data_IF_708025801334
#
_entry.id   IF_708025801334
#
_cell.length_a   1.000
_cell.length_b   1.000
_cell.length_c   1.000
_cell.angle_alpha   90.00
_cell.angle_beta   90.00
_cell.angle_gamma   90.00
#
_symmetry.space_group_name_H-M   'P 1'
#
loop_
_entity.id
_entity.type
_entity.pdbx_description
1 polymer ?
#
# COMPACT_ATOMS: atom_id res chain seq x y z
N UNK A 1 -45.01 -24.50 -0.72
CA UNK A 1 -45.40 -24.12 -2.12
C UNK A 1 -44.92 -22.56 -1.21
N UNK A 2 -43.53 -22.53 -1.81
CA UNK A 2 -43.02 -21.13 -3.27
C UNK A 2 -44.15 -20.14 -2.86
N UNK A 3 -42.83 -19.02 -2.57
CA UNK A 3 -41.88 -17.93 -3.34
C UNK A 3 -41.29 -17.00 -2.39
N UNK A 4 -39.67 -16.67 -3.10
CA UNK A 4 -39.18 -16.35 -4.00
C UNK A 4 -38.17 -14.77 -3.85
N UNK A 5 -37.17 -14.92 -3.45
CA UNK A 5 -36.35 -14.16 -3.65
C UNK A 5 -36.48 -12.39 -4.05
N UNK A 6 -35.62 -11.58 -3.17
CA UNK A 6 -34.72 -10.34 -4.01
C UNK A 6 -34.03 -9.92 -2.91
N UNK A 7 -32.18 -10.34 -3.50
CA UNK A 7 -31.14 -9.72 -2.99
C UNK A 7 -30.94 -8.45 -4.11
N UNK A 8 -30.80 -7.51 -2.45
CA UNK A 8 -30.60 -6.19 -3.13
C UNK A 8 -29.05 -6.17 -2.06
N UNK A 9 -27.67 -6.26 -3.14
CA UNK A 9 -26.38 -6.25 -2.62
C UNK A 9 -26.57 -4.99 -2.62
N UNK A 10 -25.91 -4.23 -0.93
CA UNK A 10 -25.51 -2.90 -0.76
C UNK A 10 -23.77 -3.16 -0.70
N UNK A 11 -23.29 -2.53 -1.58
CA UNK A 11 -21.44 -2.71 -1.54
C UNK A 11 -21.62 -2.01 -0.68
N UNK A 12 -20.64 -2.47 0.28
CA UNK A 12 -19.82 -1.34 1.41
C UNK A 12 -18.58 -0.79 1.51
N UNK A 13 -18.49 0.10 0.36
CA UNK A 13 -17.57 1.30 0.37
C UNK A 13 -16.78 1.36 1.57
N UNK A 14 -16.34 0.77 2.53
CA UNK A 14 -16.25 1.59 3.94
C UNK A 14 -14.59 2.71 2.80
N UNK A 15 -14.99 3.40 2.91
CA UNK A 15 -14.08 4.86 3.28
C UNK A 15 -13.75 4.91 4.74
N UNK A 16 -13.31 3.97 5.22
CA UNK A 16 -12.71 4.23 6.77
C UNK A 16 -11.93 5.80 6.58
N UNK A 17 -11.78 6.81 7.04
CA UNK A 17 -11.34 7.99 7.63
C UNK A 17 -10.74 7.59 8.92
N UNK A 18 -9.42 6.35 9.06
CA UNK A 18 -9.02 6.27 9.92
C UNK A 18 -8.03 7.75 10.67
N UNK A 19 -8.00 8.51 10.95
CA UNK A 19 -7.57 9.51 11.89
C UNK A 19 -5.95 8.66 11.73
N UNK A 20 -5.04 10.38 11.43
CA UNK A 20 -3.39 9.65 11.56
C UNK A 20 -3.52 10.06 13.12
N UNK A 21 -3.05 8.75 13.56
CA UNK A 21 -2.55 8.84 15.20
C UNK A 21 -0.84 8.99 15.24
N UNK A 22 -0.45 9.86 15.65
CA UNK A 22 0.96 10.44 15.49
C UNK A 22 1.59 9.63 16.64
N UNK A 23 2.13 8.53 16.55
CA UNK A 23 2.88 7.92 17.89
C UNK A 23 3.75 6.47 16.77
N UNK A 24 4.88 7.44 16.36
CA UNK A 24 6.30 6.40 15.64
C UNK A 24 5.77 5.81 14.55
N UNK A 25 5.47 6.56 13.34
CA UNK A 25 6.27 5.97 12.04
C UNK A 25 6.89 5.06 11.94
N UNK A 26 8.20 4.62 13.10
CA UNK A 26 9.44 4.02 12.44
C UNK A 26 9.35 3.10 13.40
N UNK A 27 9.47 1.47 13.02
CA UNK A 27 9.20 0.39 13.51
C UNK A 27 10.85 0.19 14.21
N UNK A 28 10.97 -1.14 15.05
CA UNK A 28 11.98 -1.62 15.77
C UNK A 28 13.16 -1.31 14.18
N UNK A 29 14.92 -1.53 15.07
CA UNK A 29 16.25 -1.77 14.09
C UNK A 29 15.77 -3.35 14.31
N UNK A 30 15.68 -4.05 13.54
CA UNK A 30 15.75 -5.61 13.37
C UNK A 30 17.28 -5.50 12.89
N UNK A 31 17.53 -6.67 13.50
CA UNK A 31 19.46 -7.70 13.57
C UNK A 31 18.77 -8.36 12.11
N UNK A 32 18.10 -7.86 11.34
CA UNK A 32 17.58 -9.25 9.99
C UNK A 32 16.50 -8.53 9.52
N UNK A 33 16.42 -8.73 7.76
CA UNK A 33 15.13 -8.23 7.29
C UNK A 33 14.60 -9.29 7.61
N UNK A 34 13.02 -8.87 7.95
CA UNK A 34 12.08 -9.70 7.55
C UNK A 34 11.73 -10.07 6.08
N UNK A 35 11.34 -11.22 6.16
CA UNK A 35 11.11 -11.79 5.07
C UNK A 35 9.79 -11.56 4.48
N UNK A 36 9.36 -10.85 3.12
CA UNK A 36 7.88 -10.94 3.02
C UNK A 36 6.97 -12.23 3.14
N UNK A 37 6.15 -12.42 4.01
CA UNK A 37 5.29 -13.95 3.82
C UNK A 37 4.18 -14.11 2.40
N UNK A 38 4.52 -13.19 1.61
CA UNK A 38 3.89 -13.27 -0.08
C UNK A 38 4.47 -13.43 -1.24
N UNK A 39 4.75 -14.28 -1.84
CA UNK A 39 5.42 -13.99 -3.24
C UNK A 39 5.08 -12.42 -3.93
N UNK A 40 6.01 -11.79 -3.97
CA UNK A 40 5.90 -10.52 -4.66
C UNK A 40 4.76 -10.65 -6.03
N UNK A 41 3.25 -10.09 -6.04
CA UNK A 41 2.76 -10.67 -7.02
C UNK A 41 3.02 -9.37 -8.16
N UNK A 42 3.92 -9.53 -9.06
CA UNK A 42 3.75 -8.21 -10.44
C UNK A 42 2.36 -8.67 -10.92
N UNK A 43 1.34 -8.06 -10.62
CA UNK A 43 0.10 -7.59 -11.33
C UNK A 43 0.42 -6.96 -12.48
N UNK A 44 -0.14 -7.90 -13.53
CA UNK A 44 0.25 -7.35 -15.46
C UNK A 44 -0.95 -6.64 -15.50
N UNK A 45 -2.29 -6.45 -14.87
CA UNK A 45 -3.37 -5.73 -15.40
C UNK A 45 -3.50 -4.10 -15.47
N UNK A 46 -3.09 -3.19 -16.38
CA UNK A 46 -2.87 -1.92 -16.58
C UNK A 46 -4.82 -1.68 -16.22
N UNK A 47 -5.05 -1.19 -14.51
CA UNK A 47 -6.52 -0.70 -14.46
C UNK A 47 -5.88 1.22 -15.06
N UNK A 48 -6.46 1.69 -15.25
CA UNK A 48 -6.38 2.94 -16.53
C UNK A 48 -6.55 3.70 -14.72
N UNK A 49 -7.14 3.89 -14.10
CA UNK A 49 -7.76 4.61 -12.87
C UNK A 49 -6.51 4.39 -11.92
N UNK A 50 -6.50 3.11 -11.22
CA UNK A 50 -5.57 2.26 -10.38
C UNK A 50 -3.98 2.28 -10.13
N UNK A 51 -3.84 2.43 -9.61
CA UNK A 51 -2.03 1.42 -9.72
C UNK A 51 -1.73 0.41 -8.66
N UNK A 52 -1.28 -0.55 -8.72
CA UNK A 52 -0.45 -1.55 -7.84
C UNK A 52 0.56 -1.57 -6.76
N UNK A 53 0.20 -1.12 -5.51
CA UNK A 53 0.77 -1.16 -4.54
C UNK A 53 1.16 -2.28 -4.08
N UNK A 54 2.53 -2.91 -3.89
CA UNK A 54 3.02 -4.08 -3.57
C UNK A 54 3.30 -4.03 -1.85
N UNK A 55 2.90 -5.10 -1.53
CA UNK A 55 2.99 -5.31 -0.43
C UNK A 55 4.02 -5.00 0.57
N UNK A 56 3.51 -4.16 1.80
CA UNK A 56 4.72 -3.48 2.52
C UNK A 56 4.96 -3.56 3.91
N UNK A 57 5.51 -3.63 4.33
CA UNK A 57 5.76 -3.77 6.01
C UNK A 57 5.04 -2.24 6.41
N UNK A 58 4.40 -2.79 7.76
CA UNK A 58 3.61 -1.32 8.71
C UNK A 58 4.05 -1.89 9.82
N UNK A 59 4.13 -0.61 10.42
CA UNK A 59 4.31 -0.65 11.88
C UNK A 59 2.72 -0.27 13.43
N UNK A 60 2.34 -1.83 13.43
CA UNK A 60 1.78 -1.42 14.16
C UNK A 60 1.84 -2.18 15.73
N UNK A 61 0.86 -0.84 16.87
CA UNK A 61 1.86 -1.62 17.81
C UNK A 61 3.18 -1.95 18.15
N UNK A 62 3.82 -1.32 17.52
CA UNK A 62 5.47 -1.38 17.64
C UNK A 62 5.88 -2.58 16.93
N UNK A 63 5.40 -3.32 16.07
CA UNK A 63 5.28 -4.72 15.82
C UNK A 63 5.78 -4.14 14.16
N UNK A 64 6.30 -5.11 13.01
CA UNK A 64 5.92 -5.16 12.06
C UNK A 64 5.33 -5.97 11.63
N UNK A 65 4.11 -5.38 10.74
CA UNK A 65 3.05 -6.62 9.87
C UNK A 65 3.26 -6.10 8.58
N UNK A 66 2.81 -7.20 8.24
CA UNK A 66 2.80 -7.22 6.52
C UNK A 66 1.64 -7.21 6.00
N UNK A 67 1.65 -6.13 4.95
CA UNK A 67 -0.05 -5.47 4.58
C UNK A 67 0.18 -6.02 2.83
N UNK A 68 -0.59 -6.72 2.32
CA UNK A 68 -0.29 -7.58 1.12
C UNK A 68 -1.15 -6.37 0.04
N UNK A 69 -0.27 -6.71 -0.85
CA UNK A 69 -0.52 -5.42 -1.95
C UNK A 69 -1.77 -5.29 -2.45
N UNK A 70 -2.15 -4.20 -3.06
CA UNK A 70 -3.22 -3.66 -2.94
C UNK A 70 -3.21 -2.77 -4.28
N UNK A 71 -4.92 -2.17 -4.69
CA UNK A 71 -4.83 -1.42 -5.95
C UNK A 71 -5.26 -0.10 -5.07
N UNK A 72 -4.66 0.99 -5.80
CA UNK A 72 -4.92 2.25 -4.97
C UNK A 72 -5.12 3.44 -6.36
N UNK A 73 -6.12 4.13 -5.98
CA UNK A 73 -6.31 5.24 -6.88
C UNK A 73 -4.85 6.32 -7.27
N UNK A 74 -4.91 6.37 -8.89
CA UNK A 74 -4.26 7.10 -8.96
C UNK A 74 -4.22 8.58 -8.37
N UNK A 75 -2.77 9.56 -8.21
CA UNK A 75 -3.21 10.72 -8.21
C UNK A 75 -2.29 11.37 -8.53
N UNK A 76 -3.17 12.28 -9.23
CA UNK A 76 -2.39 13.58 -10.39
C UNK A 76 -1.10 14.47 -10.32
N UNK A 77 0.04 14.16 -10.90
CA UNK A 77 0.80 14.68 -10.44
C UNK A 77 1.96 13.41 -9.68
N UNK A 78 1.44 12.62 -9.15
CA UNK A 78 2.35 12.07 -8.18
C UNK A 78 2.38 10.31 -8.95
N UNK A 79 3.54 9.61 -8.59
CA UNK A 79 3.74 8.68 -8.37
C UNK A 79 4.13 7.53 -7.31
N UNK A 80 3.77 6.53 -6.87
CA UNK A 80 4.00 5.74 -5.27
C UNK A 80 5.34 5.10 -5.88
N UNK A 81 6.05 5.52 -4.62
CA UNK A 81 7.97 4.95 -4.35
C UNK A 81 7.41 3.69 -3.46
N UNK A 82 7.69 2.63 -3.83
CA UNK A 82 7.55 1.75 -2.94
C UNK A 82 8.52 1.65 -1.53
N UNK A 83 8.23 1.07 -0.42
CA UNK A 83 8.85 0.60 0.74
C UNK A 83 9.70 0.07 0.77
N UNK A 84 10.60 0.10 1.89
CA UNK A 84 12.35 -0.74 1.66
C UNK A 84 12.84 -0.84 2.38
N UNK A 85 13.60 -2.03 2.94
CA UNK A 85 14.54 -2.23 3.81
C UNK A 85 15.91 -1.54 4.07
N UNK A 86 16.15 -0.29 5.06
CA UNK A 86 16.89 0.65 4.73
C UNK A 86 17.95 0.15 5.74
N UNK A 87 19.52 0.42 5.65
CA UNK A 87 20.39 -0.32 6.85
C UNK A 87 20.41 1.02 7.81
N UNK A 88 20.08 0.25 8.70
CA UNK A 88 20.44 1.47 10.17
C UNK A 88 20.83 1.66 11.22
N UNK A 89 22.51 1.57 11.24
CA UNK A 89 23.59 1.31 11.90
C UNK A 89 24.08 -0.43 11.62
N UNK A 90 23.92 -1.56 13.06
CA UNK A 90 24.20 -3.02 12.74
C UNK A 90 23.07 -3.37 12.35
N UNK A 91 21.60 -2.63 11.91
CA UNK A 91 20.65 -3.50 11.65
C UNK A 91 19.76 -2.88 10.58
N UNK A 92 18.81 -2.74 10.32
CA UNK A 92 17.48 -2.80 9.22
C UNK A 92 16.42 -2.23 9.99
N UNK A 93 15.78 -1.46 9.07
CA UNK A 93 14.18 -0.17 9.51
C UNK A 93 13.63 -0.40 8.40
N UNK A 94 12.39 -0.79 8.38
CA UNK A 94 11.76 -0.14 7.00
C UNK A 94 11.70 0.96 7.13
N UNK A 95 11.16 1.40 5.56
CA UNK A 95 11.12 3.05 5.49
C UNK A 95 10.33 2.25 4.64
N UNK A 96 8.63 3.10 4.76
CA UNK A 96 7.62 2.79 4.16
C UNK A 96 7.24 4.08 3.06
N UNK A 97 6.38 3.40 1.71
CA UNK A 97 6.19 3.78 0.20
C UNK A 97 5.81 5.10 0.74
N UNK A 98 6.35 5.96 -0.21
CA UNK A 98 5.54 7.17 -0.34
C UNK A 98 5.11 7.67 -1.41
N UNK A 99 4.28 8.86 -1.73
CA UNK A 99 3.63 9.58 -3.06
C UNK A 99 4.80 10.01 -3.23
N UNK A 100 5.47 10.44 -4.08
CA UNK A 100 6.06 11.74 -4.73
C UNK A 100 5.75 12.21 -5.84
N UNK A 101 5.53 13.70 -5.53
CA UNK A 101 5.30 14.47 -6.75
C UNK A 101 6.55 13.91 -7.90
N UNK A 102 5.83 14.57 -8.96
CA UNK A 102 6.33 14.69 -10.12
C UNK A 102 5.89 15.88 -11.11
N UNK A 103 6.17 16.29 -12.09
CA UNK A 103 6.49 17.18 -13.46
C UNK A 103 5.22 16.81 -13.54
N UNK A 104 4.13 17.54 -14.45
CA UNK A 104 2.70 16.75 -14.40
C UNK A 104 2.64 16.25 -16.31
N UNK A 105 4.26 16.65 -17.25
CA UNK A 105 4.34 16.57 -18.31
C UNK A 105 4.37 14.67 -18.21
N UNK A 106 5.47 14.58 -17.16
CA UNK A 106 6.07 13.24 -16.76
C UNK A 106 4.97 12.14 -16.28
N UNK A 107 4.10 12.84 -15.56
CA UNK A 107 3.02 12.16 -14.89
C UNK A 107 2.42 11.52 -16.32
N UNK A 108 1.95 12.15 -17.02
CA UNK A 108 0.89 11.87 -18.39
C UNK A 108 1.21 11.21 -19.34
N UNK A 109 2.94 11.22 -19.16
CA UNK A 109 3.73 10.22 -20.09
C UNK A 109 3.62 8.50 -19.67
N UNK A 110 3.71 8.63 -17.87
CA UNK A 110 3.35 7.35 -17.02
C UNK A 110 2.34 6.70 -17.12
N UNK A 111 1.10 7.85 -17.58
CA UNK A 111 -0.12 7.34 -16.84
C UNK A 111 -1.57 7.09 -17.72
N UNK A 112 -1.30 7.95 -18.89
CA UNK A 112 -2.24 8.13 -19.69
C UNK A 112 -1.88 7.84 -20.71
#
# INVERSE_FOLDING_TARGET
>A
MKNFNQIIAAGIIVLSSMTISNAQTQGPILAEKLEAPETIVKQTLQKRALIWIDGQWEVQNGEYIWVSGHWENKKIGYVFINGKWTKKGKGWIWTDGYWKKIDINKWLNLYA
#
